data_IF_169376152951
#
_entry.id   IF_169376152951
#
_cell.length_a   1.000
_cell.length_b   1.000
_cell.length_c   1.000
_cell.angle_alpha   90.00
_cell.angle_beta   90.00
_cell.angle_gamma   90.00
#
_symmetry.space_group_name_H-M   'P 1'
#
loop_
_entity.id
_entity.type
_entity.pdbx_description
1 polymer ?
#
# COMPACT_ATOMS: atom_id res chain seq x y z
N UNK A 1 -2.64 21.73 -86.72
CA UNK A 1 -3.26 21.05 -85.99
C UNK A 1 -3.03 20.13 -84.91
N UNK A 2 -2.16 19.04 -85.37
CA UNK A 2 -1.63 18.09 -84.21
C UNK A 2 -1.51 19.29 -83.06
N UNK A 3 0.37 20.45 -83.38
CA UNK A 3 0.55 20.66 -82.39
C UNK A 3 -0.69 21.16 -81.00
N UNK A 4 -1.84 21.73 -81.08
CA UNK A 4 -2.74 22.02 -80.30
C UNK A 4 -3.22 21.51 -79.72
N UNK A 5 -3.18 19.82 -80.61
CA UNK A 5 -4.38 18.61 -79.36
C UNK A 5 -2.87 18.07 -78.58
N UNK A 6 -1.80 18.13 -78.68
CA UNK A 6 -0.92 18.18 -77.91
C UNK A 6 -0.43 18.39 -76.53
N UNK A 7 -0.60 19.83 -77.39
CA UNK A 7 -0.85 20.55 -75.90
C UNK A 7 -1.89 20.37 -75.15
N UNK A 8 -3.22 20.18 -75.18
CA UNK A 8 -4.38 20.06 -74.51
C UNK A 8 -4.24 18.22 -73.92
N UNK A 9 -3.55 17.27 -74.60
CA UNK A 9 -3.28 15.91 -73.67
C UNK A 9 -2.18 16.28 -73.00
N UNK A 10 -1.27 17.14 -72.97
CA UNK A 10 -0.14 17.54 -71.88
C UNK A 10 -1.16 17.78 -70.69
N UNK A 11 -1.67 19.09 -70.85
CA UNK A 11 -2.66 19.55 -69.86
C UNK A 11 -3.41 19.00 -68.94
N UNK A 12 -3.98 18.12 -70.11
CA UNK A 12 -5.21 16.48 -69.20
C UNK A 12 -3.80 16.03 -68.29
N UNK A 13 -3.41 15.30 -68.83
CA UNK A 13 -2.30 14.38 -68.43
C UNK A 13 -1.94 14.87 -67.19
N UNK A 14 -1.22 16.40 -66.71
CA UNK A 14 -0.88 17.15 -65.72
C UNK A 14 -2.01 17.30 -65.03
N UNK A 15 -3.46 17.42 -64.97
CA UNK A 15 -4.67 18.03 -64.50
C UNK A 15 -4.96 16.75 -63.79
N UNK A 16 -4.79 15.23 -64.51
CA UNK A 16 -5.41 14.22 -63.60
C UNK A 16 -3.84 13.70 -62.98
N UNK A 17 -2.86 13.59 -63.18
CA UNK A 17 -2.08 13.32 -62.08
C UNK A 17 -2.10 14.42 -60.27
N UNK A 18 -2.50 15.73 -60.83
CA UNK A 18 -2.93 16.28 -59.76
C UNK A 18 -4.09 15.90 -58.84
N UNK A 19 -5.11 15.20 -59.37
CA UNK A 19 -6.40 14.88 -58.85
C UNK A 19 -5.78 13.78 -58.64
N UNK A 20 -4.95 13.10 -58.86
CA UNK A 20 -4.45 11.76 -57.97
C UNK A 20 -4.05 11.96 -56.72
N UNK A 21 -3.16 13.31 -56.95
CA UNK A 21 -2.17 13.26 -55.82
C UNK A 21 -3.00 14.02 -54.65
N UNK A 22 -3.57 14.71 -55.21
CA UNK A 22 -4.66 15.67 -54.23
C UNK A 22 -5.54 14.55 -53.57
N UNK A 23 -5.92 13.60 -54.27
CA UNK A 23 -6.35 12.68 -53.40
C UNK A 23 -5.78 11.90 -52.65
N UNK A 24 -5.01 11.40 -52.86
CA UNK A 24 -3.37 10.82 -51.81
C UNK A 24 -3.36 11.57 -50.71
N UNK A 25 -3.36 13.08 -50.37
CA UNK A 25 -3.39 14.32 -49.90
C UNK A 25 -4.28 13.59 -48.70
N UNK A 26 -5.56 14.30 -49.48
CA UNK A 26 -7.10 13.86 -48.83
C UNK A 26 -6.91 12.61 -47.66
N UNK A 27 -6.78 11.41 -48.34
CA UNK A 27 -6.42 9.68 -47.78
C UNK A 27 -5.31 10.05 -46.75
N UNK A 28 -4.28 11.03 -46.96
CA UNK A 28 -3.31 10.60 -45.58
C UNK A 28 -3.81 11.55 -44.42
N UNK A 29 -4.69 12.67 -44.81
CA UNK A 29 -5.39 13.97 -43.87
C UNK A 29 -6.47 12.83 -43.10
N UNK A 30 -6.86 11.96 -43.82
CA UNK A 30 -8.11 11.95 -43.47
C UNK A 30 -7.39 10.04 -42.27
N UNK A 31 -6.44 10.06 -42.61
CA UNK A 31 -5.34 8.62 -41.98
C UNK A 31 -5.25 9.35 -40.61
N UNK A 32 -4.74 10.96 -40.73
CA UNK A 32 -3.95 11.19 -39.41
C UNK A 32 -5.20 11.90 -38.87
N UNK A 33 -5.91 12.52 -39.34
CA UNK A 33 -7.23 12.96 -38.67
C UNK A 33 -7.78 11.49 -37.45
N UNK A 34 -8.22 10.25 -38.00
CA UNK A 34 -8.56 9.30 -37.22
C UNK A 34 -7.53 8.73 -36.55
N UNK A 35 -6.04 9.08 -36.62
CA UNK A 35 -5.33 9.05 -35.34
C UNK A 35 -4.79 9.35 -34.28
N UNK A 36 -5.51 10.56 -34.66
CA UNK A 36 -5.48 11.94 -33.45
C UNK A 36 -6.86 11.92 -32.52
N UNK A 37 -8.04 11.13 -33.76
CA UNK A 37 -9.05 10.90 -32.69
C UNK A 37 -8.78 9.72 -31.65
N UNK A 38 -8.00 8.28 -32.31
CA UNK A 38 -7.64 8.09 -31.33
C UNK A 38 -6.61 7.94 -30.19
N UNK A 39 -5.63 8.94 -30.13
CA UNK A 39 -4.66 9.63 -29.31
C UNK A 39 -5.83 9.99 -28.36
N UNK A 40 -6.73 10.98 -28.76
CA UNK A 40 -7.17 12.02 -27.98
C UNK A 40 -8.50 10.59 -27.08
N UNK A 41 -8.79 9.87 -27.27
CA UNK A 41 -10.06 8.78 -26.78
C UNK A 41 -8.58 8.33 -25.47
N UNK A 42 -7.51 7.69 -26.03
CA UNK A 42 -6.14 7.06 -25.17
C UNK A 42 -5.97 7.75 -24.21
N UNK A 43 -5.82 9.08 -24.49
CA UNK A 43 -5.31 10.34 -23.50
C UNK A 43 -6.61 10.45 -22.10
N UNK A 44 -7.64 10.54 -22.79
CA UNK A 44 -8.66 10.46 -21.83
C UNK A 44 -8.77 9.15 -21.06
N UNK A 45 -8.83 8.24 -21.32
CA UNK A 45 -8.53 6.64 -20.80
C UNK A 45 -7.77 7.00 -19.65
N UNK A 46 -6.37 7.25 -19.96
CA UNK A 46 -5.38 7.44 -19.47
C UNK A 46 -5.35 8.17 -18.37
N UNK A 47 -6.21 9.55 -17.89
CA UNK A 47 -6.62 10.75 -17.78
C UNK A 47 -7.43 9.96 -16.32
N UNK A 48 -8.47 9.28 -16.90
CA UNK A 48 -9.42 8.77 -15.73
C UNK A 48 -8.54 7.62 -15.07
N UNK A 49 -8.22 6.75 -15.77
CA UNK A 49 -7.52 5.45 -15.18
C UNK A 49 -6.49 6.09 -13.89
N UNK A 50 -5.98 7.40 -14.21
CA UNK A 50 -5.08 8.04 -13.18
C UNK A 50 -5.67 8.41 -12.41
N UNK A 51 -6.63 8.99 -12.32
CA UNK A 51 -7.36 9.91 -11.15
C UNK A 51 -8.15 8.64 -10.45
N UNK A 52 -7.84 7.76 -10.98
CA UNK A 52 -8.67 6.00 -9.59
C UNK A 52 -7.86 5.72 -9.18
N UNK A 53 -6.55 5.86 -9.57
CA UNK A 53 -5.66 5.41 -9.14
C UNK A 53 -4.78 6.42 -7.80
N UNK A 54 -5.21 7.25 -8.16
CA UNK A 54 -4.71 8.71 -7.34
C UNK A 54 -5.61 8.04 -6.29
N UNK A 55 -7.06 8.61 -6.56
CA UNK A 55 -7.94 8.09 -5.17
C UNK A 55 -7.87 7.07 -4.62
N UNK A 56 -7.18 5.69 -4.97
CA UNK A 56 -7.62 4.32 -4.31
C UNK A 56 -6.12 4.91 -3.31
N UNK A 57 -4.72 5.84 -4.10
CA UNK A 57 -3.20 5.55 -3.27
C UNK A 57 -4.07 6.09 -2.11
N UNK A 58 -4.27 7.76 -1.78
CA UNK A 58 -5.24 8.17 -0.95
C UNK A 58 -5.78 7.73 0.24
N UNK A 59 -6.61 6.67 -0.46
CA UNK A 59 -7.80 5.99 0.85
C UNK A 59 -6.62 4.62 1.64
N UNK A 60 -5.68 4.20 0.68
CA UNK A 60 -4.98 3.25 1.12
C UNK A 60 -3.95 3.90 2.17
N UNK A 61 -3.05 4.62 1.90
CA UNK A 61 -2.40 5.68 3.16
C UNK A 61 -3.28 6.07 4.03
N UNK A 62 -4.52 6.06 4.09
CA UNK A 62 -5.16 6.58 5.59
C UNK A 62 -5.45 5.74 6.48
N UNK A 63 -5.10 3.99 6.05
CA UNK A 63 -4.86 2.96 6.06
C UNK A 63 -4.23 2.31 7.02
N UNK A 64 -3.01 2.64 6.50
CA UNK A 64 -1.58 2.05 6.77
C UNK A 64 -1.74 3.15 8.28
N UNK A 65 -1.51 4.63 8.19
CA UNK A 65 -1.98 5.16 9.66
C UNK A 65 -2.92 4.60 10.52
N UNK A 66 -4.07 4.28 10.32
CA UNK A 66 -4.83 3.22 10.80
C UNK A 66 -4.34 2.67 11.63
N UNK A 67 -4.12 1.20 11.27
CA UNK A 67 -3.05 0.46 11.48
C UNK A 67 -2.17 0.21 12.33
N UNK A 68 -1.02 1.20 11.78
CA UNK A 68 -0.40 2.11 12.92
C UNK A 68 -1.28 2.47 14.21
N UNK A 69 -2.13 3.26 14.18
CA UNK A 69 -2.58 3.57 15.50
C UNK A 69 -3.07 2.57 16.39
N UNK A 70 -3.91 1.38 15.88
CA UNK A 70 -4.76 0.46 16.35
C UNK A 70 -3.22 -0.38 16.91
N UNK A 71 -1.82 -0.49 16.32
CA UNK A 71 -1.20 -1.46 16.45
C UNK A 71 -0.67 -0.74 17.83
N UNK A 72 -0.15 0.68 18.09
CA UNK A 72 0.13 1.06 19.41
C UNK A 72 -0.73 1.39 20.53
N UNK A 73 -1.84 1.47 20.11
CA UNK A 73 -3.01 0.91 21.20
C UNK A 73 -3.05 -0.13 21.53
N UNK A 74 -3.31 -1.31 20.94
CA UNK A 74 -3.02 -2.44 21.56
C UNK A 74 -1.72 -2.79 21.99
N UNK A 75 -0.37 -2.30 22.03
CA UNK A 75 0.65 -2.41 22.82
C UNK A 75 0.83 -1.65 24.00
N UNK A 76 0.18 -0.51 23.77
CA UNK A 76 -0.09 0.14 25.62
C UNK A 76 -1.19 -0.70 25.93
N UNK A 77 -2.45 -1.13 25.50
CA UNK A 77 -2.94 -2.08 26.30
C UNK A 77 -2.74 -3.82 26.76
N UNK A 78 -1.66 -3.98 26.13
CA UNK A 78 -0.90 -5.46 26.85
C UNK A 78 -0.12 -4.63 27.83
N UNK A 79 1.10 -3.99 27.43
CA UNK A 79 1.88 -3.03 28.65
C UNK A 79 1.33 -3.19 29.47
N UNK A 80 0.23 -1.97 30.09
CA UNK A 80 -0.72 -1.60 31.09
C UNK A 80 -1.57 -3.10 31.74
N UNK A 81 -2.22 -3.77 30.79
CA UNK A 81 -2.00 -4.83 31.49
C UNK A 81 -0.90 -6.32 32.57
N UNK A 82 -0.01 -6.49 31.93
CA UNK A 82 1.23 -6.00 32.64
C UNK A 82 2.12 -5.51 34.11
N UNK A 83 1.37 -3.96 33.32
CA UNK A 83 2.25 -3.20 34.76
C UNK A 83 2.27 -3.39 36.20
N UNK A 84 0.92 -4.57 36.23
CA UNK A 84 1.58 -4.57 37.69
C UNK A 84 1.96 -6.35 37.90
N UNK A 85 2.64 -6.93 36.91
CA UNK A 85 3.04 -8.44 37.02
C UNK A 85 4.18 -8.29 37.73
N UNK A 86 4.42 -9.44 38.74
CA UNK A 86 5.85 -9.57 38.91
C UNK A 86 6.17 -10.44 38.09
N UNK A 87 7.40 -10.70 37.90
CA UNK A 87 8.20 -11.67 36.97
C UNK A 87 9.50 -11.90 37.59
N UNK A 88 9.82 -13.50 38.61
CA UNK A 88 10.63 -13.55 38.90
C UNK A 88 11.19 -14.99 37.92
N UNK A 89 12.36 -14.44 37.76
CA UNK A 89 13.15 -15.57 36.61
C UNK A 89 14.12 -16.39 37.82
N UNK A 90 14.63 -17.53 37.50
CA UNK A 90 15.32 -18.48 38.31
C UNK A 90 15.09 -19.07 38.95
N UNK A 91 13.57 -19.41 39.60
CA UNK A 91 13.20 -19.57 40.72
C UNK A 91 13.48 -21.34 40.17
N UNK A 92 13.92 -22.14 41.30
CA UNK A 92 13.93 -23.89 40.92
C UNK A 92 12.82 -24.48 41.56
N UNK A 93 12.25 -24.83 40.59
CA UNK A 93 11.17 -25.56 40.72
C UNK A 93 10.75 -26.75 42.00
N UNK A 94 10.05 -26.70 42.76
CA UNK A 94 9.78 -27.76 43.84
C UNK A 94 8.04 -28.11 43.57
N UNK A 95 8.01 -29.48 43.74
CA UNK A 95 6.41 -29.72 43.91
C UNK A 95 5.82 -28.93 45.21
N UNK A 96 4.40 -29.06 45.34
CA UNK A 96 3.65 -27.97 45.98
C UNK A 96 4.72 -26.71 46.96
N UNK A 97 4.69 -25.38 45.57
CA UNK A 97 5.38 -24.50 46.68
C UNK A 97 4.58 -23.58 46.89
N UNK A 98 4.46 -22.57 47.51
CA UNK A 98 3.82 -21.60 48.08
C UNK A 98 4.12 -20.25 47.83
N UNK A 99 3.86 -19.66 46.60
CA UNK A 99 4.05 -18.71 45.42
C UNK A 99 4.38 -17.67 46.76
N UNK A 100 3.13 -17.08 47.19
CA UNK A 100 2.76 -15.71 47.98
C UNK A 100 3.91 -15.85 49.25
N UNK A 101 4.49 -17.31 49.50
CA UNK A 101 5.34 -17.21 50.63
C UNK A 101 6.59 -16.89 50.09
N UNK A 102 6.89 -16.97 49.17
CA UNK A 102 8.40 -17.09 48.27
C UNK A 102 8.02 -15.52 48.19
N UNK A 103 7.56 -14.60 47.21
CA UNK A 103 7.31 -13.33 47.46
C UNK A 103 7.39 -12.66 48.32
N UNK A 104 6.67 -12.90 49.73
CA UNK A 104 6.76 -12.22 50.97
C UNK A 104 8.70 -12.61 51.06
N UNK A 105 9.61 -13.52 51.30
CA UNK A 105 10.32 -13.76 52.11
C UNK A 105 11.18 -12.57 50.58
N UNK A 106 10.97 -12.58 48.99
CA UNK A 106 12.08 -11.84 48.73
C UNK A 106 11.48 -9.97 48.94
N UNK A 107 10.43 -10.58 48.75
CA UNK A 107 9.71 -8.97 49.50
C UNK A 107 10.83 -8.18 50.64
N UNK A 108 10.62 -9.12 51.78
CA UNK A 108 11.41 -8.95 53.16
C UNK A 108 13.02 -8.22 52.58
N UNK A 109 13.83 -9.25 51.94
CA UNK A 109 15.09 -9.19 51.37
C UNK A 109 15.26 -7.74 50.83
N UNK A 110 14.53 -7.88 49.92
CA UNK A 110 14.41 -6.07 49.15
C UNK A 110 14.15 -4.69 49.92
N UNK A 111 13.82 -5.38 50.96
CA UNK A 111 12.92 -3.79 52.20
C UNK A 111 11.96 -3.62 50.95
N UNK A 112 10.94 -4.16 50.30
CA UNK A 112 9.64 -4.02 50.00
C UNK A 112 8.50 -4.53 50.52
N UNK A 113 7.86 -4.05 51.66
CA UNK A 113 6.64 -5.02 51.69
C UNK A 113 5.57 -5.51 50.77
N UNK A 114 5.33 -6.52 50.18
CA UNK A 114 4.62 -6.99 49.86
C UNK A 114 3.27 -7.98 50.62
N UNK A 115 2.35 -7.27 50.66
CA UNK A 115 1.27 -8.24 51.83
C UNK A 115 0.44 -9.63 50.62
N UNK A 116 -0.09 -10.75 51.28
CA UNK A 116 -0.57 -11.68 50.77
C UNK A 116 -1.77 -10.79 49.89
N UNK A 117 -2.43 -9.79 50.28
CA UNK A 117 -3.36 -9.07 50.07
C UNK A 117 -3.57 -8.65 48.85
N UNK A 118 -2.12 -7.82 48.38
CA UNK A 118 -1.74 -6.73 47.32
C UNK A 118 -1.77 -8.02 45.98
N UNK A 119 -1.93 -9.02 46.26
CA UNK A 119 -1.15 -10.01 45.27
C UNK A 119 -3.34 -10.43 44.49
N UNK A 120 -3.37 -10.25 43.53
CA UNK A 120 -4.75 -10.55 43.16
C UNK A 120 -5.03 -11.47 42.22
N UNK A 121 -3.94 -12.07 41.90
CA UNK A 121 -4.06 -13.56 41.13
C UNK A 121 -2.85 -14.35 41.28
N UNK A 122 -2.46 -15.40 41.80
CA UNK A 122 -1.44 -16.51 41.42
C UNK A 122 -0.99 -16.84 40.15
N UNK A 123 -1.28 -16.24 38.95
CA UNK A 123 -1.26 -17.07 37.73
C UNK A 123 0.15 -16.39 37.61
N UNK A 124 1.71 -17.36 37.21
CA UNK A 124 2.68 -17.43 36.81
C UNK A 124 2.96 -17.53 35.46
N UNK A 125 2.70 -16.44 34.73
CA UNK A 125 3.36 -16.43 33.03
C UNK A 125 4.72 -17.00 32.73
N UNK A 126 4.83 -17.83 32.93
CA UNK A 126 6.15 -19.10 32.64
C UNK A 126 6.21 -18.25 31.14
N UNK A 127 7.23 -17.44 30.71
CA UNK A 127 8.35 -17.12 29.70
C UNK A 127 9.07 -17.94 29.44
N UNK A 128 9.01 -19.43 28.93
CA UNK A 128 9.60 -20.08 28.34
C UNK A 128 11.39 -19.96 27.75
N UNK A 129 12.59 -19.41 28.15
CA UNK A 129 13.25 -18.33 27.63
C UNK A 129 14.58 -19.74 26.99
N UNK A 130 14.25 -20.26 26.02
CA UNK A 130 14.63 -21.34 24.78
C UNK A 130 16.35 -20.60 24.93
N UNK A 131 17.66 -21.08 25.09
CA UNK A 131 18.60 -20.38 25.19
C UNK A 131 18.68 -20.90 22.93
N UNK A 132 19.57 -19.66 22.41
CA UNK A 132 19.50 -19.76 21.35
C UNK A 132 21.20 -20.46 20.95
#
# INVERSE_FOLDING_TARGET
>A
MTSMKEFFDKQNNKITKFIEDFEELKNSIQFINDKYDDLETQTDEIRRRLFELEKIYKSSQNKDDLIMEVGNKLDILELNSRQCNIEIVNLPEKRNENLISIIENVAAVIKQPINKYDVISDKLQFTVYSPK
#
